data_IF_560923088606
#
_entry.id   IF_560923088606
#
_cell.length_a   1.000
_cell.length_b   1.000
_cell.length_c   1.000
_cell.angle_alpha   90.00
_cell.angle_beta   90.00
_cell.angle_gamma   90.00
#
_symmetry.space_group_name_H-M   'P 1'
#
loop_
_entity.id
_entity.type
_entity.pdbx_description
1 polymer ?
#
# COMPACT_ATOMS: atom_id res chain seq x y z
N UNK A 1 -21.28 -4.08 -15.59
CA UNK A 1 -19.98 -4.00 -16.41
C UNK A 1 -18.80 -4.20 -16.31
N UNK A 2 -18.28 -5.64 -15.97
CA UNK A 2 -16.95 -6.10 -15.82
C UNK A 2 -16.01 -5.46 -16.69
N UNK A 3 -15.11 -4.77 -15.96
CA UNK A 3 -13.97 -4.61 -16.40
C UNK A 3 -13.41 -5.18 -17.07
N UNK A 4 -12.82 -5.77 -18.10
CA UNK A 4 -11.26 -6.67 -18.76
C UNK A 4 -10.50 -6.59 -17.58
N UNK A 5 -10.26 -7.21 -16.72
CA UNK A 5 -9.13 -7.56 -15.72
C UNK A 5 -7.70 -8.28 -16.58
N UNK A 6 -7.20 -6.96 -17.47
CA UNK A 6 -6.26 -7.26 -17.47
C UNK A 6 -4.97 -8.34 -16.47
N UNK A 7 -4.05 -9.45 -16.64
CA UNK A 7 -3.70 -9.63 -15.91
C UNK A 7 -3.27 -8.91 -14.47
N UNK A 8 -2.87 -8.82 -12.89
CA UNK A 8 -2.35 -7.87 -12.62
C UNK A 8 -1.14 -7.78 -12.50
N UNK A 9 -0.33 -6.87 -12.98
CA UNK A 9 1.05 -7.15 -12.87
C UNK A 9 1.51 -7.28 -11.73
N UNK A 10 2.99 -8.16 -11.60
CA UNK A 10 3.36 -8.63 -10.53
C UNK A 10 4.04 -7.31 -10.04
N UNK A 11 4.14 -6.39 -9.26
CA UNK A 11 5.18 -5.36 -8.57
C UNK A 11 5.88 -5.14 -7.40
N UNK A 12 6.91 -4.78 -7.20
CA UNK A 12 7.70 -5.68 -5.50
C UNK A 12 8.46 -3.98 -5.19
N UNK A 13 8.41 -3.78 -3.64
CA UNK A 13 8.80 -2.81 -3.16
C UNK A 13 10.03 -2.16 -3.71
N UNK A 14 10.93 -3.33 -3.92
CA UNK A 14 12.61 -2.87 -4.61
C UNK A 14 12.20 -2.05 -6.11
N UNK A 15 10.83 -2.18 -6.70
CA UNK A 15 10.59 -1.66 -8.31
C UNK A 15 9.25 -0.25 -8.02
N UNK A 16 8.89 -0.21 -6.64
CA UNK A 16 8.42 0.99 -6.00
C UNK A 16 8.93 2.51 -6.49
N UNK A 17 10.41 2.22 -6.10
CA UNK A 17 11.00 3.59 -5.65
C UNK A 17 12.07 3.57 -6.80
N UNK A 18 13.03 4.53 -7.43
CA UNK A 18 14.07 4.30 -8.16
C UNK A 18 15.14 5.10 -7.51
N UNK A 19 14.86 6.04 -6.13
CA UNK A 19 15.63 6.65 -5.45
C UNK A 19 14.98 7.70 -4.04
N UNK A 20 16.04 7.01 -2.82
CA UNK A 20 15.13 8.19 -1.99
C UNK A 20 16.33 8.25 -0.95
N UNK A 21 16.10 9.42 -0.26
CA UNK A 21 17.43 10.18 0.48
C UNK A 21 16.78 11.54 1.13
N UNK A 22 17.43 12.51 1.35
CA UNK A 22 17.47 13.46 2.11
C UNK A 22 16.67 14.62 1.45
N UNK A 23 16.54 14.30 0.17
CA UNK A 23 16.27 15.33 -0.78
C UNK A 23 14.85 14.59 -1.44
N UNK A 24 14.22 13.35 -0.99
CA UNK A 24 12.71 13.55 -0.99
C UNK A 24 12.84 11.84 -1.28
N UNK A 25 11.71 11.13 -2.50
CA UNK A 25 11.54 9.98 -3.13
C UNK A 25 10.80 10.24 -4.43
N UNK A 26 11.31 9.53 -5.15
CA UNK A 26 11.20 9.35 -6.47
C UNK A 26 10.73 8.41 -7.23
N UNK A 27 9.46 8.13 -7.47
CA UNK A 27 8.89 6.79 -7.98
C UNK A 27 9.44 6.10 -9.03
N UNK A 28 9.28 4.83 -9.17
CA UNK A 28 10.08 4.10 -10.29
C UNK A 28 8.99 4.39 -11.57
N UNK A 29 10.05 4.38 -12.83
CA UNK A 29 9.18 4.98 -14.36
C UNK A 29 8.16 3.74 -14.79
N UNK A 30 8.41 2.66 -14.36
CA UNK A 30 7.27 1.18 -14.63
C UNK A 30 6.14 1.83 -13.62
N UNK A 31 6.04 2.02 -12.74
CA UNK A 31 5.56 2.11 -11.48
C UNK A 31 4.06 3.31 -11.96
N UNK A 32 4.70 4.18 -11.77
CA UNK A 32 4.33 5.47 -12.90
C UNK A 32 3.44 4.78 -13.96
N UNK A 33 3.65 4.36 -14.85
CA UNK A 33 3.22 3.92 -15.93
C UNK A 33 2.05 2.66 -15.90
N UNK A 34 2.01 2.32 -14.43
CA UNK A 34 0.68 0.98 -13.91
C UNK A 34 0.26 1.92 -13.04
N UNK A 35 -0.24 3.37 -12.87
CA UNK A 35 -1.21 4.11 -12.58
C UNK A 35 -2.77 4.17 -13.25
N UNK A 36 -3.59 3.58 -12.56
CA UNK A 36 -4.93 3.43 -12.78
C UNK A 36 -4.92 1.53 -13.20
N UNK A 37 -4.02 0.90 -13.30
CA UNK A 37 -4.00 -0.83 -13.86
C UNK A 37 -3.88 -1.59 -12.72
N UNK A 38 -4.47 -2.76 -13.18
CA UNK A 38 -4.39 -3.79 -11.91
C UNK A 38 -3.05 -4.03 -11.77
N UNK A 39 -2.67 -4.23 -10.59
CA UNK A 39 -1.80 -4.69 -9.55
C UNK A 39 -1.79 -6.04 -8.40
N UNK A 40 -0.53 -6.50 -8.31
CA UNK A 40 -0.11 -7.57 -7.70
C UNK A 40 1.10 -7.12 -7.02
N UNK A 41 1.35 -6.77 -5.68
CA UNK A 41 2.33 -6.74 -4.62
C UNK A 41 1.92 -7.43 -3.69
N UNK A 42 3.31 -8.28 -2.86
CA UNK A 42 3.33 -9.31 -1.84
C UNK A 42 3.91 -8.54 -0.45
N UNK A 43 3.46 -8.34 0.60
CA UNK A 43 4.32 -7.58 1.72
C UNK A 43 3.69 -7.87 3.08
N UNK A 44 3.93 -7.35 3.81
CA UNK A 44 3.34 -7.48 5.16
C UNK A 44 2.69 -6.38 6.00
N UNK A 45 1.39 -7.16 6.14
CA UNK A 45 0.32 -6.07 6.82
C UNK A 45 0.97 -5.69 8.05
N UNK A 46 0.95 -4.64 8.42
CA UNK A 46 1.38 -3.56 9.39
C UNK A 46 -0.06 -3.74 10.39
N UNK A 47 -0.15 -3.72 11.74
CA UNK A 47 -0.94 -3.40 12.61
C UNK A 47 -1.90 -2.58 11.86
N UNK A 48 -3.68 -2.68 11.99
CA UNK A 48 -4.68 -1.81 11.94
C UNK A 48 -4.66 -0.86 12.94
N UNK A 49 -4.56 0.49 13.07
CA UNK A 49 -5.01 1.48 13.24
C UNK A 49 -6.36 1.29 14.67
N UNK A 50 -7.51 0.91 13.99
CA UNK A 50 -8.59 0.36 14.29
C UNK A 50 -9.49 -1.06 13.76
N UNK A 51 -9.64 -1.70 14.76
CA UNK A 51 -10.03 -2.68 14.58
C UNK A 51 -11.39 -3.52 13.32
N UNK A 52 -11.79 -1.99 13.12
CA UNK A 52 -12.88 -1.82 11.98
C UNK A 52 -12.13 -1.04 10.45
N UNK A 53 -11.10 -0.40 10.09
CA UNK A 53 -10.75 -0.13 9.35
C UNK A 53 -10.59 -0.77 8.11
N UNK A 54 -11.27 -0.04 7.22
CA UNK A 54 -11.12 -0.53 5.65
C UNK A 54 -9.92 -0.35 4.97
N UNK A 55 -8.97 0.06 5.50
CA UNK A 55 -7.75 0.26 4.67
C UNK A 55 -6.41 -0.12 6.00
N UNK A 56 -5.18 -0.81 5.45
CA UNK A 56 -4.39 -0.94 6.12
C UNK A 56 -3.03 -0.71 5.10
N UNK A 57 -1.60 -0.95 6.23
CA UNK A 57 -0.57 -0.31 5.54
C UNK A 57 0.27 -1.81 5.09
N UNK A 58 0.84 -1.99 3.78
CA UNK A 58 1.38 -3.27 3.47
C UNK A 58 2.90 -2.57 3.77
N UNK A 59 4.09 -3.15 4.17
CA UNK A 59 5.40 -2.65 4.16
C UNK A 59 6.28 -4.04 3.25
N UNK A 60 7.20 -3.72 3.18
CA UNK A 60 8.14 -4.68 2.57
C UNK A 60 8.43 -5.60 3.76
N UNK A 61 8.94 -5.20 5.07
CA UNK A 61 9.62 -6.04 6.25
C UNK A 61 8.32 -5.84 7.05
N UNK A 62 8.07 -6.81 8.08
CA UNK A 62 7.55 -6.55 9.22
C UNK A 62 8.00 -5.44 9.72
N UNK A 63 6.88 -4.44 10.09
CA UNK A 63 7.61 -3.48 11.00
C UNK A 63 7.20 -3.53 12.57
N UNK A 64 8.40 -3.80 13.42
CA UNK A 64 7.97 -4.02 14.70
C UNK A 64 8.18 -3.10 15.50
N UNK A 65 7.68 -1.65 14.70
CA UNK A 65 7.82 -0.36 15.61
C UNK A 65 6.12 0.56 14.87
N UNK A 66 5.71 1.28 15.60
CA UNK A 66 4.33 1.72 15.06
C UNK A 66 4.54 2.73 14.09
N UNK A 67 4.38 2.84 13.33
CA UNK A 67 4.68 4.02 12.65
C UNK A 67 4.25 5.34 12.63
N UNK A 68 3.38 4.85 13.44
CA UNK A 68 2.16 6.15 13.93
C UNK A 68 2.84 7.16 15.17
N UNK A 69 3.97 6.44 15.45
CA UNK A 69 4.32 7.19 16.49
C UNK A 69 5.75 7.89 16.55
N UNK A 70 5.89 8.61 15.55
CA UNK A 70 6.89 9.74 14.45
C UNK A 70 5.63 10.69 13.87
N UNK A 71 6.10 11.79 14.02
CA UNK A 71 5.97 12.86 13.12
C UNK A 71 5.59 12.84 11.67
N UNK A 72 4.53 13.54 11.18
CA UNK A 72 4.50 13.44 9.66
C UNK A 72 5.64 13.76 8.73
N UNK A 73 7.01 13.69 9.46
CA UNK A 73 8.42 13.91 8.63
C UNK A 73 8.63 12.91 7.73
N UNK A 74 8.62 11.59 8.88
CA UNK A 74 9.26 10.51 8.02
C UNK A 74 8.08 9.30 7.82
N UNK A 75 7.65 9.58 6.79
CA UNK A 75 6.91 8.72 5.78
C UNK A 75 7.96 7.54 5.38
N UNK A 76 7.86 6.59 5.69
CA UNK A 76 8.67 5.06 5.46
C UNK A 76 8.38 5.40 3.81
N UNK A 77 9.27 5.28 2.93
CA UNK A 77 9.06 5.14 1.79
C UNK A 77 8.90 3.90 0.94
N UNK A 78 8.71 2.83 2.04
CA UNK A 78 8.66 1.39 1.79
C UNK A 78 6.84 1.15 2.66
N UNK A 79 5.92 2.09 2.71
CA UNK A 79 4.86 1.36 2.69
C UNK A 79 3.81 2.15 1.80
N UNK A 80 2.86 0.80 1.43
CA UNK A 80 1.70 1.41 0.33
C UNK A 80 0.09 1.12 1.10
N UNK A 81 -0.55 2.30 1.31
CA UNK A 81 -1.66 2.12 1.60
C UNK A 81 -2.60 0.96 0.80
N UNK A 82 -3.42 0.23 0.92
CA UNK A 82 -4.41 -1.07 0.79
C UNK A 82 -5.68 -0.44 1.10
N UNK A 83 -6.36 -0.03 0.52
CA UNK A 83 -8.06 0.02 0.46
C UNK A 83 -8.72 -0.93 -0.15
N UNK A 84 -9.27 -1.93 1.17
CA UNK A 84 -10.29 -3.07 0.84
C UNK A 84 -11.35 -2.30 -0.05
N UNK A 85 -11.43 -3.35 -1.04
CA UNK A 85 -13.08 -3.67 -1.63
C UNK A 85 -14.27 -3.82 -0.34
N UNK A 86 -13.95 -4.71 0.19
CA UNK A 86 -14.87 -5.38 1.25
C UNK A 86 -14.39 -5.64 2.58
N UNK A 87 -14.48 -4.90 4.02
CA UNK A 87 -14.19 -5.29 4.93
C UNK A 87 -13.98 -6.79 5.01
N UNK A 88 -12.49 -7.12 5.43
CA UNK A 88 -11.86 -8.35 5.44
C UNK A 88 -11.57 -8.45 6.81
N UNK A 89 -11.52 -9.65 7.73
CA UNK A 89 -10.71 -10.09 8.94
C UNK A 89 -9.84 -9.59 9.06
N UNK A 90 -9.37 -8.89 10.31
CA UNK A 90 -7.72 -8.74 10.44
C UNK A 90 -6.99 -9.67 10.45
N UNK A 91 -6.00 -9.51 9.45
CA UNK A 91 -5.28 -10.26 9.11
C UNK A 91 -3.91 -10.36 10.68
N UNK A 92 -3.39 -11.49 11.17
CA UNK A 92 -2.32 -11.02 12.50
C UNK A 92 -1.26 -10.34 11.69
N UNK A 93 -1.14 -9.15 12.67
CA UNK A 93 -0.20 -8.33 12.14
C UNK A 93 1.13 -9.24 11.95
N UNK A 94 1.58 -8.61 11.04
CA UNK A 94 3.01 -9.05 10.20
C UNK A 94 3.18 -10.40 10.12
N UNK A 95 1.78 -10.69 9.36
CA UNK A 95 1.53 -11.55 8.20
C UNK A 95 1.48 -11.20 6.96
N UNK A 96 2.91 -12.22 6.03
CA UNK A 96 2.89 -11.80 5.12
C UNK A 96 1.53 -12.02 3.89
N UNK A 97 1.23 -11.08 3.50
CA UNK A 97 -0.09 -10.96 2.46
C UNK A 97 0.11 -11.02 0.75
N UNK A 98 -0.38 -11.07 -0.12
CA UNK A 98 -0.52 -11.11 -1.27
C UNK A 98 -1.79 -10.24 -1.82
N UNK A 99 -1.49 -9.05 -1.75
CA UNK A 99 -2.13 -7.93 -2.24
C UNK A 99 -2.67 -7.68 -3.89
N UNK A 100 -4.00 -8.01 -4.21
CA UNK A 100 -4.25 -7.23 -5.75
C UNK A 100 -5.59 -6.03 -5.82
N UNK A 101 -5.24 -5.16 -6.54
CA UNK A 101 -6.15 -4.29 -6.55
C UNK A 101 -5.44 -2.84 -7.78
N UNK A 102 -6.17 -1.71 -7.83
CA UNK A 102 -5.75 -1.15 -9.14
C UNK A 102 -5.16 0.17 -8.38
N UNK A 103 -3.68 -0.08 -8.73
CA UNK A 103 -2.62 1.15 -8.52
C UNK A 103 -3.01 2.37 -8.79
N UNK A 104 -2.89 3.72 -7.64
CA UNK A 104 -3.36 4.96 -7.61
C UNK A 104 -2.17 5.59 -6.76
N UNK A 105 -1.38 6.72 -7.93
CA UNK A 105 -0.16 7.45 -7.19
C UNK A 105 -0.81 8.80 -6.85
N UNK A 106 0.10 9.69 -5.96
CA UNK A 106 -0.72 11.24 -5.72
C UNK A 106 -1.07 10.79 -4.35
N UNK A 107 -0.89 12.48 -4.04
CA UNK A 107 -0.97 12.72 -2.51
C UNK A 107 -2.44 12.80 -2.93
N UNK A 108 -2.96 11.91 -1.44
CA UNK A 108 -4.27 12.09 -1.35
C UNK A 108 -4.32 12.18 0.94
N UNK A 109 -5.53 13.12 1.03
CA UNK A 109 -5.10 12.72 2.57
C UNK A 109 -6.68 12.22 2.95
N UNK A 110 -6.83 11.06 3.69
CA UNK A 110 -7.96 10.06 3.98
C UNK A 110 -8.68 11.12 5.24
N UNK A 111 -9.61 11.22 5.39
CA UNK A 111 -10.37 12.21 5.38
C UNK A 111 -10.69 11.82 7.53
N UNK A 112 -10.79 10.31 7.11
CA UNK A 112 -11.63 9.70 8.59
C UNK A 112 -9.77 9.48 9.64
N UNK A 113 -8.83 9.59 8.64
CA UNK A 113 -7.80 9.55 9.87
C UNK A 113 -6.96 10.74 10.03
N UNK A 114 -7.14 11.68 8.80
CA UNK A 114 -5.84 12.25 8.78
C UNK A 114 -4.70 12.12 8.01
N UNK A 115 -4.60 10.74 7.46
CA UNK A 115 -3.26 10.29 7.30
C UNK A 115 -2.95 10.22 5.59
N UNK A 116 -2.05 11.44 5.36
CA UNK A 116 -1.54 11.89 3.93
C UNK A 116 -1.07 10.24 3.34
N UNK A 117 -1.24 10.05 2.36
CA UNK A 117 -0.45 9.01 1.43
C UNK A 117 -0.40 9.56 -0.15
N UNK A 118 1.15 8.49 -0.57
CA UNK A 118 1.21 9.05 -2.02
C UNK A 118 1.76 7.89 -2.97
N UNK A 119 0.96 6.56 -2.31
CA UNK A 119 0.90 5.53 -2.85
C UNK A 119 -0.08 4.17 -2.61
N UNK A 120 -0.94 4.18 -3.03
CA UNK A 120 -2.21 3.46 -2.55
C UNK A 120 -2.72 2.52 -3.88
N UNK A 121 -3.33 1.38 -3.27
CA UNK A 121 -3.56 0.58 -3.47
C UNK A 121 -5.23 0.28 -3.43
N UNK A 122 -6.18 0.78 -4.70
CA UNK A 122 -8.22 0.80 -4.35
C UNK A 122 -8.49 -0.68 -4.86
N UNK A 123 -9.55 -0.83 -3.93
CA UNK A 123 -10.42 -2.07 -4.87
C UNK A 123 -9.78 -2.78 -4.25
N UNK A 124 -8.66 -2.89 -3.04
CA UNK A 124 -8.17 -3.87 -3.07
C UNK A 124 -8.70 -5.54 -2.61
N UNK A 125 -7.64 -6.59 -2.98
CA UNK A 125 -8.43 -7.75 -2.05
C UNK A 125 -7.10 -8.46 -2.31
N UNK A 126 -7.06 -8.89 -0.15
CA UNK A 126 -5.72 -9.50 -0.29
C UNK A 126 -6.00 -11.28 -0.19
N UNK A 127 -4.64 -12.13 -0.33
CA UNK A 127 -4.71 -13.46 0.72
C UNK A 127 -3.40 -13.47 1.30
N UNK A 128 -3.85 -14.33 2.15
CA UNK A 128 -2.40 -15.02 3.09
C UNK A 128 -1.67 -15.22 1.64
N UNK A 129 -0.34 -15.20 1.95
CA UNK A 129 1.00 -15.93 0.99
C UNK A 129 1.26 -17.11 1.67
#
# INVERSE_FOLDING_TARGET
MAAAAGDPVAITFEGLYKSFGVLGYQFADPVVALTGRPVQIAGYMAPPLKAESDFFVLTREPLAICPFCQSDADWPVDIVVVYLAEASPLVTAGARVLVTGRLDLGSWTDPDSGFVSQLRIRDARYRRA
#
